data_IF_472570194977
#
_entry.id   IF_472570194977
#
_cell.length_a   1.000
_cell.length_b   1.000
_cell.length_c   1.000
_cell.angle_alpha   90.00
_cell.angle_beta   90.00
_cell.angle_gamma   90.00
#
_symmetry.space_group_name_H-M   'P 1'
#
loop_
_entity.id
_entity.type
_entity.pdbx_description
1 polymer ?
#
# COMPACT_ATOMS: atom_id res chain seq x y z
N UNK A 1 12.69 -27.89 -4.36
CA UNK A 1 11.83 -27.04 -4.66
C UNK A 1 12.61 -25.63 -3.90
N UNK A 2 13.76 -24.46 -4.39
CA UNK A 2 14.05 -23.69 -3.12
C UNK A 2 13.41 -22.78 -2.75
N UNK A 3 13.69 -23.17 -1.60
CA UNK A 3 13.30 -22.13 -0.26
C UNK A 3 14.09 -20.74 -0.60
N UNK A 4 13.23 -20.01 -1.10
CA UNK A 4 13.53 -18.17 -1.43
C UNK A 4 12.73 -17.03 -0.97
N UNK A 5 11.51 -17.75 0.00
CA UNK A 5 10.59 -17.40 0.76
C UNK A 5 10.35 -16.27 1.66
N UNK A 6 10.90 -15.09 1.69
CA UNK A 6 11.24 -14.32 3.00
C UNK A 6 11.19 -12.98 2.28
N UNK A 7 11.49 -12.45 1.43
CA UNK A 7 12.06 -11.61 0.62
C UNK A 7 10.69 -10.98 -0.51
N UNK A 8 10.57 -11.38 -0.94
CA UNK A 8 9.13 -11.25 -1.95
C UNK A 8 7.80 -11.15 -1.19
N UNK A 9 7.71 -11.98 -0.31
CA UNK A 9 6.30 -11.93 0.36
C UNK A 9 6.29 -10.82 1.56
N UNK A 10 7.18 -10.21 1.67
CA UNK A 10 6.92 -8.70 2.67
C UNK A 10 6.82 -7.64 1.98
N UNK A 11 7.46 -7.47 1.25
CA UNK A 11 7.54 -6.51 -0.26
C UNK A 11 5.68 -6.16 -0.29
N UNK A 12 5.64 -7.20 -0.63
CA UNK A 12 4.40 -7.71 -1.63
C UNK A 12 3.05 -7.19 -0.65
N UNK A 13 3.03 -8.11 0.73
CA UNK A 13 2.30 -7.62 1.95
C UNK A 13 2.52 -5.92 1.95
N UNK A 14 3.70 -5.23 1.79
CA UNK A 14 3.56 -3.91 2.59
C UNK A 14 2.29 -3.07 1.16
N UNK A 15 2.67 -3.80 0.13
CA UNK A 15 1.74 -2.65 -0.74
C UNK A 15 0.16 -3.16 -0.69
N UNK A 16 0.09 -4.22 -0.70
CA UNK A 16 -1.28 -4.42 -0.07
C UNK A 16 -1.78 -4.46 0.93
N UNK A 17 -1.00 -3.50 2.16
CA UNK A 17 -1.83 -2.92 3.19
C UNK A 17 -2.00 -0.98 2.99
N UNK A 18 -0.54 -0.92 2.40
CA UNK A 18 -0.66 0.47 1.65
C UNK A 18 -1.96 0.65 1.29
N UNK A 19 -2.63 -0.01 -0.06
CA UNK A 19 -3.25 0.31 -0.67
C UNK A 19 -5.00 -0.14 0.16
N UNK A 20 -5.22 -1.14 0.97
CA UNK A 20 -6.11 -1.25 1.90
C UNK A 20 -5.92 -0.52 2.85
N UNK A 21 -5.16 0.56 3.34
CA UNK A 21 -5.50 2.09 3.97
C UNK A 21 -6.17 2.51 3.41
N UNK A 22 -5.58 3.50 2.33
CA UNK A 22 -5.95 4.28 1.28
C UNK A 22 -7.52 3.94 0.54
N UNK A 23 -7.68 2.83 0.81
CA UNK A 23 -9.13 2.31 0.23
C UNK A 23 -9.90 2.57 1.54
N UNK A 24 -9.65 2.22 2.83
CA UNK A 24 -10.35 1.98 4.09
C UNK A 24 -10.53 3.59 4.29
N UNK A 25 -9.52 4.64 4.73
CA UNK A 25 -9.45 5.75 4.83
C UNK A 25 -10.42 6.64 3.61
N UNK A 26 -10.45 6.44 2.45
CA UNK A 26 -11.02 6.80 1.44
C UNK A 26 -12.74 6.67 1.47
N UNK A 27 -13.11 5.34 1.71
CA UNK A 27 -14.11 4.84 1.80
C UNK A 27 -15.06 6.23 3.00
N UNK A 28 -14.45 6.43 3.58
CA UNK A 28 -15.16 7.52 4.95
C UNK A 28 -15.04 8.77 4.24
N UNK A 29 -14.30 9.32 3.19
CA UNK A 29 -13.91 10.39 2.82
C UNK A 29 -15.16 10.58 1.37
N UNK A 30 -15.45 9.36 1.16
CA UNK A 30 -16.59 8.92 -0.25
C UNK A 30 -17.67 9.92 -0.08
N UNK A 31 -18.13 10.05 1.42
CA UNK A 31 -19.24 11.14 1.95
C UNK A 31 -19.12 12.41 1.72
N UNK A 32 -18.05 13.08 1.36
CA UNK A 32 -17.43 14.61 1.37
C UNK A 32 -17.48 14.51 -0.26
N UNK A 33 -16.44 14.15 -0.74
CA UNK A 33 -16.11 13.98 -2.72
C UNK A 33 -15.30 13.00 -2.74
N UNK A 34 -16.24 13.04 -3.76
CA UNK A 34 -15.14 11.77 -4.71
C UNK A 34 -13.84 11.74 -5.00
N UNK A 35 -13.38 13.32 -4.65
CA UNK A 35 -12.26 13.06 -5.32
C UNK A 35 -11.17 13.17 -4.05
N UNK A 36 -11.77 13.12 -2.86
CA UNK A 36 -11.19 12.94 -1.61
C UNK A 36 -11.03 11.64 -1.51
N UNK A 37 -11.79 10.95 -2.03
CA UNK A 37 -11.86 8.99 -1.97
C UNK A 37 -10.94 8.97 -3.00
N UNK A 38 -10.35 9.49 -4.42
CA UNK A 38 -9.26 9.14 -5.35
C UNK A 38 -8.10 9.35 -4.40
N UNK A 39 -7.88 10.62 -3.94
CA UNK A 39 -6.79 11.23 -3.18
C UNK A 39 -6.26 10.45 -2.13
N UNK A 40 -6.99 9.73 -1.31
CA UNK A 40 -7.20 8.52 -0.04
C UNK A 40 -5.99 7.29 -0.76
N UNK A 41 -6.50 7.23 -2.17
CA UNK A 41 -6.36 5.56 -2.64
C UNK A 41 -4.60 5.81 -2.95
N UNK A 42 -4.28 7.44 -3.84
CA UNK A 42 -3.24 7.62 -4.44
C UNK A 42 -2.60 7.51 -3.30
N UNK A 43 -2.53 8.23 -2.54
CA UNK A 43 -1.68 8.46 -0.87
C UNK A 43 -1.40 7.09 -0.25
N UNK A 44 -2.83 6.23 -0.22
CA UNK A 44 -2.05 4.77 0.29
C UNK A 44 -1.20 4.04 -0.58
N UNK A 45 -1.40 4.46 -2.11
CA UNK A 45 -0.21 3.80 -3.20
C UNK A 45 0.71 3.98 -2.84
N UNK A 46 1.02 5.86 -2.84
CA UNK A 46 2.13 5.73 -2.97
C UNK A 46 2.99 5.76 -1.37
N UNK A 47 2.37 5.66 -0.37
CA UNK A 47 3.03 5.09 1.07
C UNK A 47 3.27 3.72 0.78
N UNK A 48 2.68 2.75 0.27
CA UNK A 48 3.14 1.86 0.12
C UNK A 48 3.51 1.22 -0.83
N UNK A 49 4.32 1.86 -1.72
CA UNK A 49 5.16 1.70 -2.66
C UNK A 49 6.31 2.06 -2.18
N UNK A 50 6.45 3.31 -1.26
CA UNK A 50 7.50 3.78 -0.41
C UNK A 50 8.15 2.71 0.48
N UNK A 51 7.07 2.44 1.17
CA UNK A 51 7.71 1.08 2.22
C UNK A 51 8.30 0.16 1.81
N UNK A 52 7.49 -0.21 0.66
CA UNK A 52 8.43 -1.20 -0.35
C UNK A 52 9.64 -1.21 -1.00
N UNK A 53 9.85 -0.13 -1.58
CA UNK A 53 11.16 0.40 -2.19
C UNK A 53 11.67 0.47 -0.92
N UNK A 54 11.64 0.59 0.62
CA UNK A 54 12.57 1.12 1.43
C UNK A 54 12.75 -0.26 2.34
N UNK A 55 11.87 -1.58 2.16
CA UNK A 55 12.00 -2.59 2.68
C UNK A 55 12.92 -3.20 1.74
N UNK A 56 12.39 -3.41 0.23
CA UNK A 56 13.57 -3.89 -0.77
C UNK A 56 14.89 -3.51 -0.66
N UNK A 57 15.08 -1.85 -0.18
CA UNK A 57 16.68 -1.25 -0.46
C UNK A 57 17.03 -2.26 1.36
N UNK A 58 16.53 -2.30 2.37
CA UNK A 58 16.77 -2.79 4.02
C UNK A 58 17.26 -4.42 3.57
N UNK A 59 16.87 -5.23 2.59
CA UNK A 59 16.93 -6.52 2.47
C UNK A 59 17.65 -6.59 1.24
#
# INVERSE_FOLDING_TARGET
MSDNGNKSDKSTWAIGGGVLLGIGVGFFFLNQSALYFVGSIIAGLGVGLLATAIISKLN
#
